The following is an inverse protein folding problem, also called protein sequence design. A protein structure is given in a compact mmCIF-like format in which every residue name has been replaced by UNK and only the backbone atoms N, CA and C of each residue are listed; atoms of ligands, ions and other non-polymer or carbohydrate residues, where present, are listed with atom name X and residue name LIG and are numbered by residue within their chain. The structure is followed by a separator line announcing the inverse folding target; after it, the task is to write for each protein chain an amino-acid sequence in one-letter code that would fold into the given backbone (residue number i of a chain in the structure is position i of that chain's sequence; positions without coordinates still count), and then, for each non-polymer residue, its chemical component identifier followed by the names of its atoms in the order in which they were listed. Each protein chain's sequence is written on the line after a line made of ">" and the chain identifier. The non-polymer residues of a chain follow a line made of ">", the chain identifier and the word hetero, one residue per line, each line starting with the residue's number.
data_IF_730216252140
#
_entry.id   IF_730216252140
#
_cell.length_a   1.000
_cell.length_b   1.000
_cell.length_c   1.000
_cell.angle_alpha   90.00
_cell.angle_beta   90.00
_cell.angle_gamma   90.00
#
_symmetry.space_group_name_H-M   'P 1'
#
loop_
_entity.id
_entity.type
_entity.pdbx_description
1 polymer ?
#
# COMPACT_ATOMS: atom_id res chain seq x y z
N UNK A 1 5.71 -62.06 24.02
CA UNK A 1 5.01 -60.94 24.72
C UNK A 1 5.89 -59.73 24.87
N UNK A 2 7.74 -60.49 24.93
CA UNK A 2 8.18 -58.95 24.69
C UNK A 2 8.44 -58.38 23.27
N UNK A 3 8.64 -59.48 22.18
CA UNK A 3 8.92 -59.12 20.79
C UNK A 3 7.84 -58.04 20.19
N UNK A 4 6.12 -58.34 20.64
CA UNK A 4 5.53 -57.48 20.25
C UNK A 4 5.41 -56.08 20.72
N UNK A 5 5.97 -55.91 22.02
CA UNK A 5 5.97 -54.40 22.35
C UNK A 5 7.33 -53.92 21.68
N UNK A 6 8.41 -54.20 21.27
CA UNK A 6 9.08 -53.62 20.98
C UNK A 6 8.57 -52.92 18.98
N UNK A 7 7.70 -54.14 18.53
CA UNK A 7 7.28 -53.80 17.53
C UNK A 7 5.80 -52.11 17.57
N UNK A 8 5.11 -52.48 18.65
CA UNK A 8 4.30 -50.87 18.99
C UNK A 8 5.05 -50.04 19.46
N UNK A 9 6.25 -50.02 19.78
CA UNK A 9 7.04 -48.64 20.02
C UNK A 9 7.84 -48.48 19.03
N UNK A 10 8.36 -49.40 18.10
CA UNK A 10 8.98 -48.75 16.71
C UNK A 10 7.74 -47.94 15.65
N UNK A 11 6.46 -48.19 15.75
CA UNK A 11 5.44 -47.95 15.04
C UNK A 11 5.17 -46.65 15.46
N UNK A 12 5.22 -46.19 16.56
CA UNK A 12 5.11 -44.59 17.32
C UNK A 12 6.46 -43.33 17.01
N UNK A 13 7.44 -44.17 16.96
CA UNK A 13 8.37 -43.21 16.69
C UNK A 13 8.61 -42.80 15.27
N UNK A 14 7.64 -43.29 13.94
CA UNK A 14 7.28 -42.87 13.01
C UNK A 14 6.22 -41.99 12.88
N UNK A 15 5.48 -41.57 13.81
CA UNK A 15 4.85 -40.73 13.36
C UNK A 15 5.81 -39.18 13.63
N UNK A 16 6.60 -39.04 12.67
CA UNK A 16 7.01 -38.06 12.36
C UNK A 16 5.99 -37.21 11.51
N UNK A 17 5.65 -35.95 12.55
CA UNK A 17 4.76 -34.95 11.57
C UNK A 17 5.86 -34.65 10.82
N UNK A 18 5.86 -34.75 9.30
CA UNK A 18 6.29 -33.86 8.30
C UNK A 18 5.23 -32.98 8.38
N UNK A 19 5.32 -31.63 9.43
CA UNK A 19 4.74 -30.24 8.82
C UNK A 19 5.47 -29.72 7.53
N UNK A 20 4.55 -30.47 6.58
CA UNK A 20 4.15 -29.29 5.40
C UNK A 20 4.35 -27.63 5.92
N UNK A 21 5.23 -26.84 5.15
CA UNK A 21 5.04 -25.39 5.77
C UNK A 21 3.87 -25.14 5.14
N UNK A 22 2.98 -24.54 5.53
CA UNK A 22 1.63 -23.70 5.10
C UNK A 22 2.23 -22.50 4.35
N UNK A 23 1.70 -22.08 3.53
CA UNK A 23 2.58 -20.60 2.83
C UNK A 23 1.27 -20.37 2.09
N UNK A 24 0.92 -18.99 2.44
CA UNK A 24 0.01 -18.12 1.64
C UNK A 24 0.94 -17.38 0.74
N UNK A 25 -0.37 -16.65 -0.35
CA UNK A 25 0.01 -16.16 -1.21
C UNK A 25 -0.89 -14.60 -1.19
N UNK A 26 -0.48 -13.23 -1.43
CA UNK A 26 -0.61 -12.15 -1.60
C UNK A 26 -0.62 -11.45 -2.72
N UNK A 27 -1.38 -10.72 -3.73
CA UNK A 27 -1.28 -9.80 -4.33
C UNK A 27 -1.48 -8.35 -4.02
N UNK A 28 -0.43 -8.15 -3.48
CA UNK A 28 -0.21 -6.58 -2.61
C UNK A 28 -1.09 -5.71 -3.62
N UNK A 29 -0.66 -5.67 -5.03
CA UNK A 29 -0.94 -4.81 -6.26
C UNK A 29 -2.81 -4.57 -6.47
N UNK A 30 -3.23 -5.98 -6.23
CA UNK A 30 -4.85 -6.29 -6.05
C UNK A 30 -5.29 -5.29 -4.75
N UNK A 31 -4.70 -5.63 -4.12
CA UNK A 31 -5.26 -5.00 -2.70
C UNK A 31 -5.31 -4.20 -2.26
N UNK A 32 -4.14 -3.39 -2.67
CA UNK A 32 -4.18 -1.43 -3.33
C UNK A 32 -5.02 -1.07 -4.11
N UNK A 33 -4.97 -1.34 -5.45
CA UNK A 33 -5.89 -1.02 -6.24
C UNK A 33 -7.62 -1.56 -5.99
N UNK A 34 -7.81 -2.01 -5.32
CA UNK A 34 -9.36 -2.53 -4.80
C UNK A 34 -9.61 -1.39 -3.56
N UNK A 35 -8.71 -1.00 -2.62
CA UNK A 35 -8.54 0.15 -1.84
C UNK A 35 -9.80 1.42 -1.60
N UNK A 36 -11.03 1.04 -0.77
CA UNK A 36 -11.70 1.97 -0.92
C UNK A 36 -10.89 3.56 -0.82
N UNK A 37 -9.95 3.19 0.22
CA UNK A 37 -9.21 4.26 1.20
C UNK A 37 -7.88 4.73 0.12
N UNK A 38 -7.32 4.29 -0.75
CA UNK A 38 -6.74 4.66 -1.89
C UNK A 38 -7.40 5.18 -3.26
N UNK A 39 -9.03 4.45 -3.45
CA UNK A 39 -9.39 5.44 -4.24
C UNK A 39 -9.73 6.34 -4.23
N UNK A 40 -10.05 6.72 -2.30
CA UNK A 40 -10.72 8.02 -2.12
C UNK A 40 -9.55 9.03 -2.49
N UNK A 41 -8.49 8.69 -1.26
CA UNK A 41 -6.83 9.20 -1.57
C UNK A 41 -6.42 9.97 -2.72
N UNK A 42 -6.79 8.87 -4.08
CA UNK A 42 -6.50 9.50 -5.11
C UNK A 42 -7.13 10.93 -5.70
N UNK A 43 -8.61 10.30 -5.52
CA UNK A 43 -9.69 11.74 -6.05
C UNK A 43 -9.31 12.70 -5.36
N UNK A 44 -8.91 12.67 -3.42
CA UNK A 44 -8.53 13.79 -2.76
C UNK A 44 -7.49 14.67 -3.57
N UNK A 45 -6.52 13.92 -4.19
CA UNK A 45 -5.39 14.10 -4.60
C UNK A 45 -5.33 15.09 -5.66
N UNK A 46 -5.89 14.58 -6.73
CA UNK A 46 -6.09 15.05 -8.08
C UNK A 46 -7.29 16.72 -7.84
N UNK A 47 -8.06 16.36 -6.99
CA UNK A 47 -8.74 17.91 -6.19
C UNK A 47 -7.79 19.06 -6.21
N UNK A 48 -6.94 18.36 -5.23
CA UNK A 48 -5.45 19.32 -4.54
C UNK A 48 -4.63 19.54 -5.62
N UNK A 49 -4.70 18.64 -6.69
CA UNK A 49 -3.99 18.52 -7.86
C UNK A 49 -4.32 19.87 -9.09
N UNK A 50 -6.03 20.38 -8.87
CA UNK A 50 -6.44 21.10 -10.15
C UNK A 50 -6.47 22.65 -9.10
N UNK A 51 -6.18 22.47 -8.02
CA UNK A 51 -6.29 24.07 -7.20
C UNK A 51 -4.92 24.52 -7.67
N UNK A 52 -3.84 23.83 -7.14
CA UNK A 52 -2.50 23.70 -8.06
C UNK A 52 -2.70 23.79 -9.48
N UNK A 53 -2.88 24.51 -10.48
CA UNK A 53 -2.96 24.49 -12.28
C UNK A 53 -3.89 25.49 -11.58
N UNK A 54 -4.78 26.07 -10.90
CA UNK A 54 -5.58 27.21 -10.40
C UNK A 54 -4.94 28.56 -10.05
N UNK A 55 -3.74 28.08 -9.56
CA UNK A 55 -2.71 28.94 -9.02
C UNK A 55 -1.62 29.40 -10.26
N UNK A 56 -1.21 28.27 -11.08
CA UNK A 56 -0.66 28.68 -12.57
C UNK A 56 -1.43 29.75 -13.50
N UNK A 57 -2.83 29.33 -13.80
CA UNK A 57 -3.74 30.17 -14.64
C UNK A 57 -3.73 31.17 -13.38
N UNK A 58 -4.03 31.82 -12.84
CA UNK A 58 -4.00 32.97 -11.94
C UNK A 58 -2.90 33.61 -12.24
N UNK A 59 -1.77 33.08 -11.72
CA UNK A 59 -0.50 33.95 -12.20
C UNK A 59 -0.07 34.44 -13.54
N UNK A 60 -0.52 33.44 -14.71
CA UNK A 60 -0.58 33.84 -15.91
C UNK A 60 -1.86 34.89 -16.27
N UNK A 61 -2.62 35.06 -15.62
CA UNK A 61 -3.57 36.36 -16.09
C UNK A 61 -3.10 37.09 -15.26
N UNK A 62 -2.45 37.61 -14.10
CA UNK A 62 -2.27 39.03 -13.52
C UNK A 62 -0.93 38.84 -14.61
N UNK A 63 0.16 38.48 -14.83
CA UNK A 63 1.47 38.56 -15.59
C UNK A 63 0.58 39.64 -16.96
N UNK A 64 -0.34 38.52 -17.49
CA UNK A 64 -0.96 39.22 -18.79
C UNK A 64 -1.38 40.66 -18.56
N UNK A 65 -1.80 40.78 -17.55
CA UNK A 65 -2.55 42.74 -17.35
C UNK A 65 -1.55 43.56 -17.06
N UNK A 66 -0.15 43.19 -16.37
CA UNK A 66 0.85 43.64 -16.45
C UNK A 66 1.82 44.37 -17.33
N UNK A 67 2.26 45.27 -17.16
CA UNK A 67 3.40 45.96 -18.10
C UNK A 67 4.24 46.41 -17.98
N UNK A 68 4.80 46.32 -16.36
CA UNK A 68 6.02 46.70 -15.83
C UNK A 68 6.71 45.51 -15.19
N UNK A 69 7.97 45.47 -15.83
CA UNK A 69 8.72 44.36 -15.72
C UNK A 69 9.09 43.88 -13.88
N UNK A 70 9.47 44.99 -13.24
CA UNK A 70 9.86 44.66 -11.82
C UNK A 70 8.25 44.57 -11.38
N UNK A 71 7.15 44.59 -11.89
CA UNK A 71 6.15 43.66 -11.14
C UNK A 71 5.45 42.44 -11.60
N UNK A 72 5.93 42.53 -12.75
CA UNK A 72 5.33 41.09 -13.47
C UNK A 72 6.45 39.81 -12.73
N UNK A 73 8.26 40.46 -11.97
CA UNK A 73 8.83 39.66 -11.76
C UNK A 73 8.33 39.85 -9.86
N UNK A 74 7.62 40.16 -9.27
CA UNK A 74 7.08 40.14 -8.22
C UNK A 74 5.85 39.23 -8.08
N UNK A 75 4.65 39.03 -9.21
CA UNK A 75 3.68 38.14 -9.60
C UNK A 75 4.34 36.91 -9.74
N UNK A 76 5.51 36.89 -10.54
CA UNK A 76 5.77 35.27 -10.83
C UNK A 76 6.45 34.83 -9.27
N UNK A 77 7.20 35.67 -8.56
CA UNK A 77 7.98 35.08 -7.71
C UNK A 77 6.81 34.93 -6.30
N UNK A 78 5.72 35.87 -6.29
CA UNK A 78 4.74 35.30 -4.83
C UNK A 78 4.05 34.22 -5.57
N UNK A 79 3.47 34.13 -6.79
CA UNK A 79 2.71 32.55 -7.01
C UNK A 79 3.67 31.25 -7.11
N UNK A 80 4.77 31.93 -7.94
CA UNK A 80 6.02 30.36 -7.76
C UNK A 80 6.23 29.95 -6.25
N UNK A 81 6.19 30.97 -5.15
CA UNK A 81 6.43 30.20 -3.49
C UNK A 81 5.02 29.93 -3.23
N UNK A 82 3.85 30.76 -3.59
CA UNK A 82 2.77 29.72 -3.08
C UNK A 82 2.77 28.53 -3.51
N UNK A 83 2.73 27.77 -4.70
CA UNK A 83 2.34 26.84 -5.62
C UNK A 83 3.65 25.55 -4.98
N UNK A 84 4.99 26.53 -5.11
CA UNK A 84 5.68 25.40 -4.37
C UNK A 84 5.37 24.93 -2.86
N UNK A 85 5.25 25.78 -1.86
CA UNK A 85 4.88 25.12 -0.72
C UNK A 85 3.39 24.34 -0.82
N UNK A 86 2.25 24.85 -1.42
CA UNK A 86 1.33 23.73 -2.13
C UNK A 86 1.73 22.65 -2.16
N UNK A 87 2.33 22.63 -3.11
CA UNK A 87 2.78 21.57 -4.15
C UNK A 87 3.64 20.57 -3.13
N UNK A 88 4.30 20.62 -1.70
CA UNK A 88 5.40 20.49 -1.13
C UNK A 88 3.78 19.86 0.13
N UNK A 89 3.30 20.77 0.33
CA UNK A 89 2.13 20.22 1.34
C UNK A 89 1.91 18.74 1.04
N UNK A 90 1.41 18.91 -0.38
CA UNK A 90 -0.15 17.84 -1.48
C UNK A 90 1.09 16.70 -1.19
N UNK A 91 2.28 16.67 -1.59
CA UNK A 91 3.08 15.64 -1.62
C UNK A 91 3.24 15.08 -0.24
N UNK A 92 3.84 16.14 0.99
CA UNK A 92 3.96 15.35 2.23
C UNK A 92 2.66 14.34 2.50
N UNK A 93 1.66 15.25 2.50
CA UNK A 93 0.35 14.29 2.98
C UNK A 93 0.26 13.21 1.88
N UNK A 94 0.34 13.34 0.82
CA UNK A 94 -0.08 11.85 -0.25
C UNK A 94 0.77 11.29 0.58
N UNK A 95 1.97 11.50 0.77
CA UNK A 95 3.02 9.77 1.15
C UNK A 95 2.41 9.82 2.73
N UNK A 96 2.25 10.52 3.39
CA UNK A 96 1.80 9.76 4.67
C UNK A 96 0.35 9.37 4.67
N UNK A 97 -0.47 9.13 3.96
CA UNK A 97 -1.26 8.83 4.03
C UNK A 97 -1.34 7.50 3.45
N UNK A 98 -0.17 7.28 1.80
CA UNK A 98 0.18 6.49 1.48
C UNK A 98 0.95 4.99 2.25
N UNK A 99 1.88 5.40 3.44
CA UNK A 99 2.52 5.00 4.18
C UNK A 99 1.62 4.02 4.91
N UNK A 100 0.47 4.92 5.59
CA UNK A 100 -0.37 4.27 6.86
C UNK A 100 -0.98 3.40 6.36
N UNK A 101 -1.70 3.48 4.83
CA UNK A 101 -2.41 2.47 4.25
C UNK A 101 -1.36 1.01 3.95
N UNK A 102 -0.17 1.47 3.69
CA UNK A 102 0.23 -0.09 3.56
C UNK A 102 0.85 -0.37 4.74
N UNK A 103 0.72 0.37 5.96
CA UNK A 103 1.34 -0.39 6.93
C UNK A 103 0.39 -1.23 7.65
N UNK A 104 -1.22 -0.54 7.16
CA UNK A 104 -2.41 -1.40 7.37
C UNK A 104 -3.08 -2.80 7.10
N UNK A 105 -2.12 -2.08 5.53
CA UNK A 105 -2.28 -3.92 4.78
C UNK A 105 -1.55 -4.95 5.04
N UNK A 106 0.28 -4.52 5.56
CA UNK A 106 0.93 -5.51 6.17
C UNK A 106 -0.06 -5.73 7.37
N UNK A 107 -0.33 -5.33 8.21
CA UNK A 107 -0.97 -5.84 9.45
C UNK A 107 -2.09 -6.40 9.26
N UNK A 108 -2.75 -6.43 8.35
CA UNK A 108 -3.89 -7.24 7.86
C UNK A 108 -3.76 -8.76 7.31
N UNK A 109 -2.10 -8.74 6.98
CA UNK A 109 -1.81 -9.71 6.34
C UNK A 109 -0.83 -10.74 7.35
N UNK A 110 -0.58 -9.85 8.04
CA UNK A 110 0.19 -10.29 9.20
C UNK A 110 -1.29 -11.20 9.85
N UNK A 111 -2.51 -10.01 10.03
CA UNK A 111 -2.92 -11.15 11.37
C UNK A 111 -4.15 -12.25 10.27
N UNK A 112 -4.20 -12.01 9.07
CA UNK A 112 -4.71 -13.70 8.61
C UNK A 112 -3.57 -14.63 8.41
N UNK A 113 -2.36 -14.58 8.12
CA UNK A 113 -1.56 -15.51 8.34
C UNK A 113 -1.32 -16.06 9.59
N UNK A 114 -1.28 -14.98 10.80
CA UNK A 114 -1.90 -15.68 12.00
C UNK A 114 -3.37 -16.48 12.52
N UNK A 115 -4.27 -16.21 11.84
CA UNK A 115 -6.10 -16.97 11.65
C UNK A 115 -5.81 -17.99 11.00
N UNK A 116 -5.09 -18.69 10.06
CA UNK A 116 -4.87 -19.30 9.08
C UNK A 116 -3.34 -20.27 9.25
N UNK A 117 -2.80 -19.45 10.54
CA UNK A 117 -1.89 -20.68 10.69
C UNK A 117 -0.87 -20.65 9.68
N UNK A 118 -0.49 -19.75 8.67
CA UNK A 118 0.69 -19.86 7.83
C UNK A 118 2.50 -19.81 8.25
N UNK A 119 2.83 -20.60 7.84
CA UNK A 119 4.61 -20.41 8.56
C UNK A 119 4.79 -19.11 7.87
N UNK A 120 4.50 -18.98 6.62
CA UNK A 120 4.84 -17.89 5.41
C UNK A 120 3.85 -17.24 4.82
N UNK A 121 3.93 -16.27 4.25
CA UNK A 121 3.31 -15.02 2.82
C UNK A 121 4.07 -14.66 2.63
N UNK A 122 3.95 -14.68 1.16
CA UNK A 122 4.26 -14.34 0.27
C UNK A 122 3.89 -13.41 -0.77
N UNK A 123 4.40 -12.45 -1.38
CA UNK A 123 3.50 -11.70 -2.31
C UNK A 123 3.80 -12.34 -3.28
N UNK A 124 2.49 -12.42 -4.17
CA UNK A 124 2.24 -13.32 -5.58
C UNK A 124 3.08 -13.50 -6.41
N UNK A 125 3.64 -12.04 -6.63
CA UNK A 125 4.38 -11.44 -7.45
C UNK A 125 5.91 -12.12 -7.72
N UNK A 126 6.35 -12.58 -6.76
CA UNK A 126 7.53 -13.71 -6.28
C UNK A 126 7.56 -15.27 -6.08
N UNK A 127 6.38 -15.97 -6.34
CA UNK A 127 5.44 -17.04 -6.14
C UNK A 127 5.48 -17.73 -7.68
N UNK A 128 5.93 -18.64 -8.33
CA UNK A 128 5.73 -18.88 -9.64
C UNK A 128 4.48 -19.78 -9.38
N UNK A 129 4.40 -20.74 -8.65
CA UNK A 129 3.49 -21.90 -8.21
C UNK A 129 3.00 -22.51 -6.82
N UNK A 130 1.97 -22.28 -6.49
CA UNK A 130 1.48 -23.03 -4.87
C UNK A 130 1.15 -22.26 -4.67
N UNK A 131 1.18 -21.85 -2.84
CA UNK A 131 0.52 -21.40 -2.06
C UNK A 131 -1.02 -20.93 -1.81
N UNK A 132 -1.70 -20.44 -0.77
CA UNK A 132 -2.66 -20.02 -0.51
C UNK A 132 -2.93 -19.14 -1.03
N UNK A 133 -4.21 -17.92 -2.16
CA UNK A 133 -4.17 -17.24 -2.26
C UNK A 133 -4.94 -16.79 -1.18
N UNK A 134 -4.77 -15.28 -0.40
CA UNK A 134 -5.40 -14.89 0.39
C UNK A 134 -5.89 -13.07 -0.10
N UNK A 135 -5.52 -12.91 -0.98
CA UNK A 135 -5.94 -11.65 -1.41
C UNK A 135 -7.01 -11.04 -0.95
N UNK A 136 -8.19 -11.86 -1.70
CA UNK A 136 -9.46 -11.44 -1.78
C UNK A 136 -10.40 -10.96 0.22
N UNK A 137 -9.64 -12.30 0.95
CA UNK A 137 -9.66 -11.82 2.46
C UNK A 137 -8.92 -10.94 3.01
N UNK A 138 -7.58 -10.35 2.58
CA UNK A 138 -6.94 -9.13 3.09
C UNK A 138 -7.56 -7.91 2.28
N UNK A 139 -7.96 -7.71 1.48
CA UNK A 139 -8.85 -6.73 0.75
C UNK A 139 -10.24 -6.44 1.12
N UNK A 140 -10.57 -7.14 2.14
CA UNK A 140 -12.00 -7.38 2.80
C UNK A 140 -11.78 -6.59 3.90
N UNK A 141 -10.57 -7.17 4.67
CA UNK A 141 -10.01 -5.91 5.57
C UNK A 141 -9.53 -5.20 6.03
N UNK A 142 -9.27 -4.49 4.70
CA UNK A 142 -8.78 -2.66 4.66
C UNK A 142 -9.33 -2.20 4.31
N UNK A 143 -10.95 -2.67 3.24
CA UNK A 143 -11.81 -1.82 3.17
C UNK A 143 -12.86 -1.62 4.40
#
# INVERSE_FOLDING_TARGET
>A
MKKFLCFAVLLLLCANNAFAETIGVVDIQSVVNNSAQVKQLKREYDKKFEELNKIVANARMEVAKESDLQKIAQIEEKYTKEFNVKKSSLEREYNSKIAAIESKIKEQIKKKAQEKKYDYVFAKSVVLHGGDDITSEVSASVN
#
